data_IF_601723211408
#
_entry.id   IF_601723211408
#
_cell.length_a   1.000
_cell.length_b   1.000
_cell.length_c   1.000
_cell.angle_alpha   90.00
_cell.angle_beta   90.00
_cell.angle_gamma   90.00
#
_symmetry.space_group_name_H-M   'P 1'
#
loop_
_entity.id
_entity.type
_entity.pdbx_description
1 polymer ?
#
# COMPACT_ATOMS: atom_id res chain seq x y z
N UNK A 1 -19.93 11.16 -2.28
CA UNK A 1 -18.04 11.66 -2.23
C UNK A 1 -17.78 10.43 -3.27
N UNK A 2 -17.25 10.41 -4.31
CA UNK A 2 -16.78 9.68 -5.66
C UNK A 2 -15.37 8.55 -4.42
N UNK A 3 -15.42 7.61 -3.99
CA UNK A 3 -14.35 6.67 -3.57
C UNK A 3 -13.54 5.97 -4.54
N UNK A 4 -13.70 6.76 -6.01
CA UNK A 4 -12.27 5.84 -6.61
C UNK A 4 -11.44 6.23 -6.54
N UNK A 5 -10.69 5.74 -6.62
CA UNK A 5 -9.08 5.84 -6.56
C UNK A 5 -8.39 6.16 -8.05
N UNK A 6 -8.28 7.25 -7.65
CA UNK A 6 -7.88 8.04 -9.60
C UNK A 6 -6.24 7.77 -9.73
N UNK A 7 -6.34 7.93 -11.03
CA UNK A 7 -5.13 7.56 -11.66
C UNK A 7 -3.84 8.48 -11.15
N UNK A 8 -4.12 9.57 -10.28
CA UNK A 8 -3.56 10.67 -9.69
C UNK A 8 -2.72 10.02 -8.58
N UNK A 9 -3.52 8.87 -7.57
CA UNK A 9 -3.35 8.21 -6.94
C UNK A 9 -2.53 6.96 -6.64
N UNK A 10 -2.23 6.49 -7.88
CA UNK A 10 -1.39 5.38 -8.23
C UNK A 10 0.29 5.69 -8.85
N UNK A 11 0.51 4.88 -8.34
CA UNK A 11 2.26 4.71 -8.51
C UNK A 11 2.21 3.74 -9.79
N UNK A 12 2.91 3.77 -11.09
CA UNK A 12 2.91 2.93 -12.21
C UNK A 12 3.97 3.03 -12.72
N UNK A 13 4.69 4.41 -12.46
CA UNK A 13 6.12 3.66 -13.42
C UNK A 13 7.08 3.07 -12.74
N UNK A 14 7.92 2.42 -12.93
CA UNK A 14 8.95 1.54 -12.75
C UNK A 14 9.90 1.76 -11.50
N UNK A 15 10.20 3.54 -12.26
CA UNK A 15 11.16 4.40 -11.42
C UNK A 15 10.88 4.33 -10.14
N UNK A 16 9.55 5.40 -9.95
CA UNK A 16 8.60 5.50 -9.12
C UNK A 16 8.61 4.30 -7.79
N UNK A 17 8.30 2.85 -8.27
CA UNK A 17 8.25 1.97 -7.32
C UNK A 17 9.93 1.71 -6.86
N UNK A 18 10.91 1.93 -7.48
CA UNK A 18 12.20 1.90 -7.13
C UNK A 18 12.74 2.75 -6.54
N UNK A 19 12.90 3.97 -6.38
CA UNK A 19 12.89 5.19 -5.68
C UNK A 19 12.28 4.79 -4.05
N UNK A 20 10.63 4.77 -4.47
CA UNK A 20 9.74 4.45 -2.76
C UNK A 20 11.00 2.90 -2.49
N UNK A 21 11.24 2.08 -3.04
CA UNK A 21 11.54 0.56 -2.26
C UNK A 21 12.96 1.10 -1.85
N UNK A 22 13.92 1.94 -2.39
CA UNK A 22 15.26 1.99 -2.10
C UNK A 22 15.11 3.44 -1.36
N UNK A 23 14.89 4.05 -1.09
CA UNK A 23 14.76 5.24 -0.22
C UNK A 23 14.10 5.97 0.81
N UNK A 24 12.58 4.91 0.52
CA UNK A 24 11.82 5.12 1.72
C UNK A 24 11.41 4.26 2.62
N UNK A 25 11.06 4.66 3.73
CA UNK A 25 11.37 3.93 5.27
C UNK A 25 10.37 2.45 4.61
N UNK A 26 10.98 1.24 5.33
CA UNK A 26 10.08 0.10 5.44
C UNK A 26 9.58 0.02 6.85
N UNK A 27 8.20 -0.36 6.39
CA UNK A 27 7.61 -0.48 7.45
C UNK A 27 7.10 -2.32 7.32
N UNK A 28 7.20 -3.19 8.27
CA UNK A 28 6.53 -4.33 8.39
C UNK A 28 5.36 -4.50 9.06
N UNK A 29 4.26 -4.82 8.38
CA UNK A 29 3.26 -5.68 8.89
C UNK A 29 3.04 -6.82 9.35
N UNK A 30 1.78 -7.20 9.81
CA UNK A 30 1.22 -8.71 9.59
C UNK A 30 1.64 -9.51 8.23
N UNK A 31 0.63 -9.03 7.53
CA UNK A 31 0.24 -8.91 5.85
C UNK A 31 0.98 -8.77 4.85
N UNK A 32 1.55 -7.36 5.15
CA UNK A 32 1.62 -6.80 4.02
C UNK A 32 3.24 -5.86 4.47
N UNK A 33 3.98 -5.37 3.68
CA UNK A 33 5.16 -4.60 4.16
C UNK A 33 5.09 -3.69 3.60
N UNK A 34 5.17 -2.37 4.39
CA UNK A 34 4.86 -0.70 3.22
C UNK A 34 6.28 -0.45 3.21
N UNK A 35 6.66 0.35 2.13
CA UNK A 35 7.80 1.15 2.22
C UNK A 35 6.86 2.62 1.77
N UNK A 36 7.59 3.78 2.49
CA UNK A 36 6.96 5.12 2.83
C UNK A 36 8.11 6.22 2.27
N UNK A 37 7.61 6.77 1.38
CA UNK A 37 8.35 8.23 1.41
C UNK A 37 7.43 9.50 0.95
N UNK A 38 8.26 10.58 1.70
CA UNK A 38 7.78 11.73 1.22
C UNK A 38 7.56 12.16 -0.53
N UNK A 39 6.59 12.96 -0.60
CA UNK A 39 6.49 12.89 -2.11
C UNK A 39 6.34 14.30 -2.46
N UNK A 40 5.80 15.48 -1.31
CA UNK A 40 5.51 16.56 -1.71
C UNK A 40 4.54 17.20 -2.30
N UNK A 41 3.36 16.21 -2.70
CA UNK A 41 2.10 16.08 -2.84
C UNK A 41 1.35 16.76 -1.59
N UNK A 42 0.13 16.95 -2.10
CA UNK A 42 -1.49 16.75 -1.79
C UNK A 42 -2.21 15.90 -1.09
N UNK A 43 -1.55 14.97 -1.86
CA UNK A 43 -2.27 13.53 -1.87
C UNK A 43 -1.09 12.19 -1.85
N UNK A 44 -1.69 11.22 -1.00
CA UNK A 44 -1.16 9.53 -1.55
C UNK A 44 -0.51 9.11 -2.69
N UNK A 45 0.14 8.54 -3.34
CA UNK A 45 0.16 7.54 -4.05
C UNK A 45 0.32 5.86 -3.71
N UNK A 46 -0.22 4.95 -3.93
CA UNK A 46 -0.30 4.03 -3.68
C UNK A 46 0.27 2.95 -5.10
N UNK A 47 1.32 2.24 -4.83
CA UNK A 47 2.10 1.07 -5.79
C UNK A 47 1.51 -0.19 -4.73
N UNK A 48 1.13 -0.99 -5.58
CA UNK A 48 1.23 -2.42 -4.79
C UNK A 48 2.02 -3.58 -5.69
N UNK A 49 2.68 -4.30 -4.86
CA UNK A 49 3.52 -5.26 -5.65
C UNK A 49 3.31 -6.99 -5.22
N UNK A 50 2.65 -7.16 -6.01
CA UNK A 50 1.90 -8.79 -5.82
C UNK A 50 3.08 -9.80 -6.70
N UNK A 51 3.78 -10.31 -5.46
CA UNK A 51 5.21 -11.33 -6.32
C UNK A 51 4.16 -12.80 -6.50
N UNK A 52 5.00 -13.20 -7.35
CA UNK A 52 4.32 -14.90 -8.04
C UNK A 52 4.51 -15.70 -6.33
N UNK A 53 4.95 -15.27 -5.22
CA UNK A 53 4.86 -16.01 -3.72
C UNK A 53 3.67 -15.83 -3.45
N UNK A 54 2.88 -15.16 -3.99
CA UNK A 54 0.96 -15.25 -3.28
C UNK A 54 0.05 -16.07 -4.46
N UNK A 55 0.85 -17.09 -5.16
CA UNK A 55 0.44 -17.68 -6.40
C UNK A 55 -0.19 -16.77 -7.55
N UNK A 56 -1.06 -17.81 -8.64
CA UNK A 56 -1.57 -17.32 -9.56
C UNK A 56 -1.84 -15.92 -9.60
N UNK A 57 -2.56 -15.95 -11.07
CA UNK A 57 -2.77 -14.71 -11.61
C UNK A 57 -4.08 -13.98 -10.78
N UNK A 58 -4.73 -15.25 -10.80
CA UNK A 58 -6.42 -14.50 -10.03
C UNK A 58 -6.57 -14.12 -8.58
N UNK A 59 -4.93 -14.88 -7.53
CA UNK A 59 -4.67 -14.82 -6.53
C UNK A 59 -4.46 -13.46 -6.29
N UNK A 60 -3.20 -13.15 -7.27
CA UNK A 60 -2.50 -11.88 -7.09
C UNK A 60 -3.46 -10.42 -7.78
N UNK A 61 -4.71 -10.93 -8.23
CA UNK A 61 -5.38 -10.13 -9.01
C UNK A 61 -6.28 -9.85 -8.09
N UNK A 62 -7.13 -10.39 -6.93
CA UNK A 62 -7.52 -10.56 -5.81
C UNK A 62 -6.95 -9.80 -5.10
N UNK A 63 -5.64 -9.94 -4.55
CA UNK A 63 -4.80 -9.48 -3.40
C UNK A 63 -4.66 -8.02 -3.97
N UNK A 64 -4.24 -7.70 -4.72
CA UNK A 64 -4.67 -6.46 -5.32
C UNK A 64 -5.74 -5.08 -5.54
N UNK A 65 -6.72 -6.31 -5.78
CA UNK A 65 -8.41 -5.32 -5.29
C UNK A 65 -8.33 -5.24 -4.04
N UNK A 66 -8.21 -5.66 -3.17
CA UNK A 66 -8.24 -6.03 -1.46
C UNK A 66 -7.50 -4.72 -1.42
N UNK A 67 -6.23 -4.48 -1.31
CA UNK A 67 -5.85 -3.63 -1.12
C UNK A 67 -5.88 -2.07 -1.47
N UNK A 68 -6.30 -2.23 -2.86
CA UNK A 68 -6.99 -0.70 -3.34
C UNK A 68 -8.12 -0.08 -2.63
N UNK A 69 -8.79 -1.37 -2.16
CA UNK A 69 -10.49 -1.18 -1.29
C UNK A 69 -10.12 -0.46 0.22
N UNK A 70 -8.68 -1.33 0.59
CA UNK A 70 -8.13 -0.69 1.70
C UNK A 70 -7.73 0.70 1.41
N UNK A 71 -6.72 0.90 0.72
CA UNK A 71 -6.24 2.51 0.85
C UNK A 71 -7.25 3.29 0.55
N UNK A 72 -8.05 2.67 -0.35
CA UNK A 72 -9.34 3.52 -0.76
C UNK A 72 -10.45 4.54 0.48
N UNK A 73 -9.73 3.75 1.55
CA UNK A 73 -10.89 3.92 3.06
C UNK A 73 -10.14 4.05 4.01
N UNK A 74 -8.98 4.62 4.00
CA UNK A 74 -7.33 4.97 4.54
C UNK A 74 -6.65 6.02 4.19
N UNK A 75 -6.93 7.04 3.31
CA UNK A 75 -6.53 8.29 2.61
C UNK A 75 -5.40 8.77 3.22
N UNK A 76 -6.21 9.32 4.33
CA UNK A 76 -5.00 9.54 5.57
C UNK A 76 -4.82 10.51 4.95
N UNK A 77 -3.58 11.48 5.71
CA UNK A 77 -3.32 13.26 5.18
C UNK A 77 -1.97 12.56 3.67
N UNK A 78 -2.37 13.37 3.01
CA UNK A 78 -1.46 13.53 2.08
C UNK A 78 -0.29 13.87 2.14
N UNK A 79 0.69 13.55 0.75
CA UNK A 79 2.23 13.51 0.74
C UNK A 79 2.94 12.41 0.38
N UNK A 80 2.34 11.10 1.03
CA UNK A 80 3.54 10.26 0.51
C UNK A 80 3.49 9.34 -0.30
N UNK A 81 4.14 8.90 -1.20
CA UNK A 81 4.31 7.94 -1.75
C UNK A 81 4.40 6.50 -1.08
N UNK A 82 3.55 5.14 -1.40
CA UNK A 82 2.96 3.88 -0.66
C UNK A 82 3.02 2.58 -1.43
N UNK A 83 4.34 1.86 -1.24
CA UNK A 83 4.58 1.01 -1.81
C UNK A 83 4.28 -0.38 -0.82
N UNK A 84 2.96 -1.08 -1.26
CA UNK A 84 2.65 -2.11 -0.46
C UNK A 84 2.88 -3.81 -1.17
N UNK A 85 4.00 -4.36 -0.25
CA UNK A 85 4.46 -5.52 -0.97
C UNK A 85 3.40 -6.16 -0.30
N UNK A 86 2.85 -7.12 -1.14
CA UNK A 86 1.77 -8.22 -0.39
C UNK A 86 2.10 -9.43 0.08
N UNK A 87 2.38 -9.81 1.10
CA UNK A 87 2.83 -11.71 1.90
C UNK A 87 1.53 -12.64 1.25
N UNK A 88 2.60 -13.71 1.50
CA UNK A 88 1.57 -14.87 1.26
C UNK A 88 0.70 -14.49 1.86
N UNK A 89 -0.84 -15.53 1.82
CA UNK A 89 -1.77 -15.72 2.83
C UNK A 89 -2.46 -14.45 2.34
N UNK A 90 -2.02 -13.19 2.11
CA UNK A 90 -2.66 -12.10 1.65
C UNK A 90 -4.24 -11.80 1.82
N UNK A 91 -4.51 -12.93 0.43
CA UNK A 91 -5.71 -12.97 0.08
C UNK A 91 -6.68 -14.29 0.90
N UNK A 92 -6.29 -14.39 1.50
CA UNK A 92 -6.35 -15.57 2.42
C UNK A 92 -7.16 -15.48 4.06
N UNK A 93 -6.87 -13.93 4.17
CA UNK A 93 -7.65 -13.54 5.66
C UNK A 93 -8.85 -12.48 5.16
N UNK A 94 -9.61 -12.05 6.27
CA UNK A 94 -10.69 -11.22 6.64
C UNK A 94 -9.93 -10.02 6.04
N UNK A 95 -11.07 -9.23 5.42
CA UNK A 95 -11.46 -7.70 4.76
C UNK A 95 -10.30 -6.79 6.05
N UNK A 96 -11.55 -6.79 6.95
CA UNK A 96 -11.17 -6.15 8.41
C UNK A 96 -9.78 -6.26 8.96
N UNK A 97 -8.79 -8.22 9.23
CA UNK A 97 -7.80 -7.79 9.67
C UNK A 97 -6.63 -7.32 8.47
N UNK A 98 -7.13 -7.42 7.44
CA UNK A 98 -5.74 -6.29 6.36
C UNK A 98 -6.00 -4.67 6.51
N UNK A 99 -7.59 -4.45 6.81
CA UNK A 99 -7.75 -3.29 6.81
C UNK A 99 -6.92 -2.93 8.36
N UNK A 100 -7.23 -3.40 9.44
CA UNK A 100 -6.57 -3.38 10.55
C UNK A 100 -5.19 -3.54 10.58
N UNK A 101 -4.60 -4.41 10.03
CA UNK A 101 -3.13 -4.23 9.88
C UNK A 101 -2.48 -2.98 9.25
N UNK A 102 -3.36 -2.78 7.81
CA UNK A 102 -2.70 -1.27 7.37
C UNK A 102 -2.96 -0.26 8.07
N UNK A 103 -3.82 -0.33 8.70
CA UNK A 103 -4.08 0.84 9.64
C UNK A 103 -2.84 1.17 11.12
N UNK A 104 -2.71 0.46 11.80
CA UNK A 104 -1.84 0.07 12.50
C UNK A 104 -0.39 -0.04 11.84
N UNK A 105 -0.39 -0.46 10.52
CA UNK A 105 1.18 -0.07 9.79
C UNK A 105 1.26 1.24 9.24
N UNK A 106 0.24 2.28 8.86
CA UNK A 106 0.28 3.53 8.85
C UNK A 106 0.73 4.57 10.24
N UNK A 107 -0.25 4.26 11.13
CA UNK A 107 -0.43 4.81 12.40
C UNK A 107 1.56 4.85 12.86
N UNK A 108 2.52 3.47 12.39
CA UNK A 108 3.33 3.62 12.26
C UNK A 108 4.55 4.56 11.91
N UNK A 109 4.41 5.06 10.72
CA UNK A 109 4.54 5.82 9.21
C UNK A 109 4.50 7.19 9.80
N UNK A 110 3.47 7.49 10.57
CA UNK A 110 3.14 8.62 10.65
C UNK A 110 4.45 9.21 12.20
N UNK A 111 4.05 8.62 13.04
CA UNK A 111 4.30 8.77 14.47
C UNK A 111 5.69 8.97 14.20
N UNK A 112 6.44 8.42 13.01
CA UNK A 112 8.01 8.20 12.86
C UNK A 112 8.24 9.54 11.79
N UNK A 113 7.26 11.04 11.73
CA UNK A 113 7.66 12.02 10.22
C UNK A 113 8.43 12.93 11.21
N UNK A 114 8.88 13.17 12.56
CA UNK A 114 9.77 13.97 12.90
C UNK A 114 11.21 14.10 12.14
#
# INVERSE_FOLDING_TARGET
MDRTLTYRERIRRRPDFLIVQQRGRRTRGRFLTVFSRANGLDRNRLGIIATRRLGGAVRRNRAKRLMREVFRHCKGQGGLDIVALLRPGFDEVAYSEIDADYRATLERITRHRS
#
